data_IF_613009363613
#
_entry.id   IF_613009363613
#
_cell.length_a   1.000
_cell.length_b   1.000
_cell.length_c   1.000
_cell.angle_alpha   90.00
_cell.angle_beta   90.00
_cell.angle_gamma   90.00
#
_symmetry.space_group_name_H-M   'P 1'
#
loop_
_entity.id
_entity.type
_entity.pdbx_description
1 polymer ?
#
# COMPACT_ATOMS: atom_id res chain seq x y z
N UNK A 1 18.19 -15.25 -10.22
CA UNK A 1 17.16 -13.87 -10.95
C UNK A 1 16.83 -14.01 -12.08
N UNK A 2 15.92 -13.83 -12.68
CA UNK A 2 16.10 -13.63 -14.64
C UNK A 2 16.56 -12.47 -14.52
N UNK A 3 17.75 -12.38 -15.20
CA UNK A 3 18.21 -11.39 -16.07
C UNK A 3 17.05 -10.20 -16.37
N UNK A 4 17.33 -8.86 -15.88
CA UNK A 4 16.21 -7.63 -15.94
C UNK A 4 15.60 -7.57 -14.76
N UNK A 5 15.48 -8.49 -14.04
CA UNK A 5 14.00 -7.41 -12.93
C UNK A 5 14.55 -5.86 -11.73
N UNK A 6 13.93 -5.07 -12.46
CA UNK A 6 14.01 -3.63 -12.20
C UNK A 6 12.75 -3.07 -11.17
N UNK A 7 13.12 -2.74 -10.75
CA UNK A 7 11.89 -2.10 -9.36
C UNK A 7 11.72 -0.97 -9.77
N UNK A 8 10.32 -0.18 -10.03
CA UNK A 8 9.93 1.45 -9.84
C UNK A 8 9.58 1.20 -8.27
N UNK A 9 9.99 1.80 -7.33
CA UNK A 9 9.28 2.02 -6.35
C UNK A 9 8.79 3.66 -6.24
N UNK A 10 7.53 3.71 -6.33
CA UNK A 10 6.80 5.12 -6.30
C UNK A 10 6.25 5.60 -5.04
N UNK A 11 6.53 6.40 -5.09
CA UNK A 11 6.14 7.43 -3.38
C UNK A 11 4.96 8.54 -4.35
N UNK A 12 3.78 8.08 -3.84
CA UNK A 12 2.87 9.18 -4.48
C UNK A 12 2.66 9.90 -3.05
N UNK A 13 3.05 11.38 -3.10
CA UNK A 13 2.70 12.57 -2.01
C UNK A 13 1.76 13.81 -3.01
N UNK A 14 1.05 14.61 -1.59
CA UNK A 14 0.03 15.02 -2.09
C UNK A 14 0.25 16.48 -0.94
N UNK A 15 0.39 15.78 -0.12
CA UNK A 15 0.74 16.72 1.44
C UNK A 15 1.63 16.63 2.19
N UNK A 16 1.58 17.15 3.09
CA UNK A 16 2.28 16.74 4.56
C UNK A 16 3.85 16.68 4.08
N UNK A 17 4.70 17.46 4.13
CA UNK A 17 5.96 17.66 3.53
C UNK A 17 6.47 16.73 4.52
N UNK A 18 6.65 16.63 5.68
CA UNK A 18 7.73 16.11 6.73
C UNK A 18 6.98 14.01 6.29
N UNK A 19 6.28 13.75 6.75
CA UNK A 19 5.63 12.44 6.21
C UNK A 19 5.86 12.22 4.73
N UNK A 20 6.22 12.93 3.50
CA UNK A 20 6.31 12.42 2.44
C UNK A 20 8.09 12.00 2.75
N UNK A 21 8.77 13.50 2.83
CA UNK A 21 10.19 13.06 2.88
C UNK A 21 10.50 11.74 4.12
N UNK A 22 9.77 11.54 4.80
CA UNK A 22 9.73 10.26 5.78
C UNK A 22 9.75 9.11 5.20
N UNK A 23 8.75 8.85 4.21
CA UNK A 23 8.49 7.76 3.56
C UNK A 23 9.46 7.82 2.43
N UNK A 24 10.08 8.57 1.62
CA UNK A 24 10.96 8.79 0.57
C UNK A 24 12.61 7.96 1.03
N UNK A 25 12.44 8.68 2.34
CA UNK A 25 13.85 8.43 3.54
C UNK A 25 13.97 6.76 3.45
N UNK A 26 12.46 6.19 3.81
CA UNK A 26 12.63 5.12 4.53
C UNK A 26 12.77 3.77 3.08
N UNK A 27 12.07 4.48 1.87
CA UNK A 27 12.17 3.51 0.45
C UNK A 27 13.51 3.77 0.09
N UNK A 28 14.62 5.13 0.32
CA UNK A 28 16.03 4.49 0.27
C UNK A 28 16.79 3.87 1.17
N UNK A 29 16.41 3.27 2.31
CA UNK A 29 17.40 2.91 3.16
C UNK A 29 16.93 0.98 3.42
N UNK A 30 16.40 0.87 2.14
CA UNK A 30 16.06 -0.65 1.77
C UNK A 30 17.49 -1.33 2.04
N UNK A 31 17.33 -2.46 3.00
CA UNK A 31 18.95 -3.36 2.91
C UNK A 31 18.53 -4.47 2.79
N UNK A 32 19.85 -5.32 2.58
CA UNK A 32 19.68 -6.87 2.68
C UNK A 32 19.13 -7.40 1.56
N UNK A 33 19.23 -7.06 0.29
CA UNK A 33 18.64 -7.82 -0.67
C UNK A 33 19.19 -7.18 -2.14
N UNK A 34 19.38 -7.85 -3.46
CA UNK A 34 20.24 -7.92 -4.27
C UNK A 34 19.24 -7.56 -5.60
N UNK A 35 18.23 -6.54 -5.94
CA UNK A 35 16.99 -6.46 -6.39
C UNK A 35 17.62 -4.91 -6.91
N UNK A 36 17.42 -4.82 -8.50
CA UNK A 36 17.59 -3.37 -8.89
C UNK A 36 16.02 -2.53 -8.51
N UNK A 37 16.42 -1.30 -8.05
CA UNK A 37 15.48 -0.65 -7.94
C UNK A 37 16.07 0.72 -7.82
N UNK A 38 14.63 1.61 -8.17
CA UNK A 38 15.11 3.25 -7.99
C UNK A 38 13.72 3.27 -7.29
N UNK A 39 14.24 4.99 -6.45
CA UNK A 39 13.33 5.07 -5.67
C UNK A 39 12.20 6.40 -6.74
N UNK A 40 10.85 6.60 -7.40
CA UNK A 40 10.54 7.81 -7.50
C UNK A 40 9.56 8.09 -6.73
N UNK A 41 9.30 9.75 -7.03
CA UNK A 41 8.46 10.45 -6.87
C UNK A 41 7.19 11.35 -7.83
N UNK A 42 6.48 10.62 -7.54
CA UNK A 42 4.74 11.48 -8.11
C UNK A 42 4.47 12.84 -7.41
N UNK A 43 4.25 13.77 -7.58
CA UNK A 43 3.81 14.72 -7.00
C UNK A 43 2.21 15.24 -7.38
N UNK A 44 1.54 14.89 -6.80
CA UNK A 44 0.11 15.05 -7.56
C UNK A 44 -0.69 15.98 -6.30
N UNK A 45 -0.80 17.05 -6.35
CA UNK A 45 -1.52 17.83 -5.64
C UNK A 45 -1.55 19.45 -6.01
N UNK A 46 -2.77 19.62 -5.74
CA UNK A 46 -3.40 21.11 -5.82
C UNK A 46 -2.48 22.00 -5.33
N UNK A 47 -1.63 21.70 -4.07
CA UNK A 47 -1.27 23.04 -3.12
C UNK A 47 0.18 23.52 -4.10
N UNK A 48 0.11 24.49 -4.74
CA UNK A 48 1.56 24.94 -5.29
C UNK A 48 2.33 24.79 -4.68
N UNK A 49 2.36 25.55 -3.23
CA UNK A 49 3.44 25.38 -2.19
C UNK A 49 4.11 24.19 -1.68
N UNK A 50 3.23 23.04 -1.71
CA UNK A 50 3.53 22.06 -1.43
C UNK A 50 4.16 21.30 -2.71
N UNK A 51 3.65 21.69 -4.19
CA UNK A 51 4.60 21.16 -4.94
C UNK A 51 5.69 21.87 -4.91
N UNK A 52 6.10 22.84 -5.03
CA UNK A 52 7.51 23.63 -4.91
C UNK A 52 8.13 23.20 -3.73
N UNK A 53 8.29 22.78 -2.47
CA UNK A 53 8.90 22.62 -1.54
C UNK A 53 9.55 21.02 -1.89
N UNK A 54 8.62 20.00 -2.30
CA UNK A 54 8.45 18.75 -2.49
C UNK A 54 9.75 18.78 -3.97
N UNK A 55 8.96 19.38 -4.54
CA UNK A 55 10.54 19.35 -5.68
C UNK A 55 12.14 19.48 -5.70
N UNK A 56 11.83 20.91 -4.86
CA UNK A 56 13.01 21.43 -4.26
C UNK A 56 13.70 20.48 -3.55
N UNK A 57 13.02 20.05 -2.67
CA UNK A 57 13.36 18.51 -1.44
C UNK A 57 14.37 17.71 -2.62
N UNK A 58 13.57 16.74 -3.54
CA UNK A 58 13.96 15.80 -4.64
C UNK A 58 15.12 16.57 -5.35
N UNK A 59 14.89 17.85 -6.18
CA UNK A 59 15.96 18.05 -6.56
C UNK A 59 17.48 17.96 -5.55
N UNK A 60 17.74 18.70 -4.50
CA UNK A 60 18.40 18.53 -3.85
C UNK A 60 18.93 17.35 -3.09
N UNK A 61 18.06 16.13 -3.15
CA UNK A 61 18.30 14.72 -2.50
C UNK A 61 18.72 14.12 -4.49
N UNK A 62 18.83 14.36 -5.15
CA UNK A 62 19.20 14.05 -6.10
C UNK A 62 17.83 12.69 -6.52
N UNK A 63 16.91 12.72 -5.92
CA UNK A 63 15.66 11.44 -6.16
C UNK A 63 15.17 12.83 -7.25
N UNK A 64 14.65 11.15 -8.72
CA UNK A 64 13.71 11.73 -9.98
C UNK A 64 12.77 11.71 -9.44
N UNK A 65 11.19 12.66 -10.09
CA UNK A 65 10.28 12.85 -9.63
C UNK A 65 9.82 13.51 -11.10
N UNK A 66 8.58 13.07 -10.71
CA UNK A 66 7.39 14.02 -12.09
C UNK A 66 6.31 14.72 -11.66
N UNK A 67 5.87 15.72 -11.62
CA UNK A 67 4.34 16.56 -11.12
C UNK A 67 3.55 16.18 -12.23
N UNK A 68 2.68 15.32 -11.13
CA UNK A 68 1.46 15.36 -12.11
C UNK A 68 0.22 16.24 -12.23
N UNK A 69 -0.85 16.45 -13.04
CA UNK A 69 -2.16 16.86 -12.99
C UNK A 69 -2.90 16.37 -11.58
N UNK A 70 -3.51 16.83 -10.82
CA UNK A 70 -4.24 16.46 -9.69
C UNK A 70 -6.21 17.20 -9.72
N UNK A 71 -6.68 16.37 -9.60
CA UNK A 71 -7.83 16.53 -9.30
C UNK A 71 -8.40 16.86 -7.90
N UNK A 72 -7.32 16.56 -6.80
CA UNK A 72 -7.33 16.38 -5.60
C UNK A 72 -7.76 14.90 -5.10
N UNK A 73 -8.47 13.90 -5.94
CA UNK A 73 -8.38 12.69 -5.66
C UNK A 73 -7.42 11.66 -5.40
N UNK A 74 -7.74 10.77 -4.49
CA UNK A 74 -6.66 10.01 -4.07
C UNK A 74 -6.43 8.40 -5.59
N UNK A 75 -8.04 8.80 -6.38
CA UNK A 75 -7.91 7.62 -7.62
C UNK A 75 -6.63 8.27 -8.63
N UNK A 76 -7.44 9.32 -8.67
CA UNK A 76 -6.36 10.33 -9.79
C UNK A 76 -4.79 10.34 -9.46
N UNK A 77 -4.21 10.38 -8.14
CA UNK A 77 -2.87 10.35 -7.93
C UNK A 77 -2.11 9.05 -7.82
N UNK A 78 -2.99 7.67 -7.67
CA UNK A 78 -3.15 6.70 -7.73
C UNK A 78 -2.60 5.93 -9.66
N UNK A 79 -3.57 6.38 -10.29
CA UNK A 79 -3.67 6.55 -11.84
C UNK A 79 -2.21 6.87 -12.50
N UNK A 80 -1.83 8.16 -11.96
CA UNK A 80 -0.76 8.84 -12.50
C UNK A 80 0.16 8.18 -12.02
N UNK A 81 0.90 6.94 -10.82
CA UNK A 81 1.67 6.49 -10.96
C UNK A 81 1.58 5.43 -11.88
N UNK A 82 0.49 4.67 -12.02
CA UNK A 82 0.40 3.81 -12.89
C UNK A 82 0.59 4.75 -14.57
N UNK A 83 0.54 5.76 -15.13
CA UNK A 83 0.90 6.69 -16.05
C UNK A 83 2.53 6.88 -15.86
N UNK A 84 3.28 7.67 -15.17
CA UNK A 84 4.88 7.36 -14.93
C UNK A 84 5.31 5.94 -14.77
N UNK A 85 4.80 5.28 -14.91
CA UNK A 85 5.54 4.03 -14.76
C UNK A 85 5.56 3.06 -16.10
N UNK A 86 4.75 3.95 -16.63
CA UNK A 86 4.11 3.51 -18.28
C UNK A 86 5.44 3.97 -18.74
N UNK A 87 5.35 5.15 -18.90
CA UNK A 87 6.89 6.03 -19.51
C UNK A 87 7.89 5.51 -19.80
N UNK A 88 8.38 5.02 -18.41
CA UNK A 88 9.86 4.27 -18.22
C UNK A 88 9.46 2.85 -17.97
N UNK A 89 9.75 2.55 -19.15
CA UNK A 89 10.02 0.93 -19.91
C UNK A 89 10.89 0.18 -19.39
N UNK A 90 12.20 0.75 -18.57
CA UNK A 90 13.32 -0.01 -18.39
C UNK A 90 12.65 -0.93 -16.97
N UNK A 91 11.76 -0.45 -16.23
CA UNK A 91 11.34 -1.36 -15.24
C UNK A 91 10.06 -2.34 -15.07
N UNK A 92 10.49 -3.08 -14.64
CA UNK A 92 9.59 -4.79 -14.72
C UNK A 92 8.59 -4.43 -14.11
N UNK A 93 8.67 -3.90 -12.92
CA UNK A 93 7.64 -3.85 -11.97
C UNK A 93 7.21 -2.71 -11.43
N UNK A 94 6.31 -1.75 -10.75
CA UNK A 94 5.96 -1.70 -9.79
C UNK A 94 5.44 -1.13 -8.32
N UNK A 95 6.30 -0.84 -7.01
CA UNK A 95 5.86 -0.80 -5.63
C UNK A 95 4.97 0.42 -5.67
N UNK A 96 3.96 0.91 -5.53
CA UNK A 96 3.38 1.65 -5.11
C UNK A 96 2.91 2.31 -4.08
N UNK A 97 3.76 3.23 -3.14
CA UNK A 97 3.49 3.70 -1.72
C UNK A 97 2.81 4.91 -1.91
N UNK A 98 2.12 5.15 -0.43
CA UNK A 98 1.06 6.02 -0.47
C UNK A 98 2.30 6.94 0.48
N UNK A 99 2.60 8.38 0.67
CA UNK A 99 3.59 9.15 1.13
C UNK A 99 3.36 9.57 2.43
N UNK A 100 2.29 9.08 3.30
CA UNK A 100 2.02 9.19 4.57
C UNK A 100 2.68 8.07 5.11
N UNK A 101 2.84 6.92 4.39
CA UNK A 101 3.25 5.38 4.91
C UNK A 101 4.89 5.46 4.98
N UNK A 102 5.57 4.28 5.56
CA UNK A 102 6.73 3.85 5.47
C UNK A 102 6.74 2.65 5.86
N UNK A 103 8.14 2.20 5.31
CA UNK A 103 8.57 0.95 4.90
C UNK A 103 9.68 0.26 6.30
N UNK A 104 9.29 -0.80 6.49
CA UNK A 104 10.90 -1.52 6.85
C UNK A 104 11.87 -1.24 6.05
N UNK A 105 13.61 -1.27 6.42
CA UNK A 105 14.53 -1.24 5.93
C UNK A 105 14.63 -2.82 4.67
N UNK A 106 13.93 -3.78 5.39
CA UNK A 106 13.80 -5.57 5.07
C UNK A 106 12.12 -5.59 4.05
N UNK A 107 12.13 -4.59 4.18
CA UNK A 107 10.59 -4.67 2.81
C UNK A 107 11.08 -5.32 1.37
N UNK A 108 12.08 -4.89 0.78
CA UNK A 108 12.84 -5.20 -0.57
C UNK A 108 12.68 -6.67 -0.29
N UNK A 109 13.88 -7.07 0.45
CA UNK A 109 14.00 -8.57 1.13
C UNK A 109 12.55 -9.52 1.21
N UNK A 110 12.05 -9.13 1.49
CA UNK A 110 10.56 -9.95 1.44
C UNK A 110 10.03 -9.75 -0.33
N UNK A 111 10.26 -9.01 -1.13
CA UNK A 111 9.74 -8.91 -2.34
C UNK A 111 11.06 -9.80 -3.32
N UNK A 112 12.21 -9.54 -2.75
CA UNK A 112 13.39 -9.98 -3.51
C UNK A 112 12.84 -11.92 -3.19
N UNK A 113 12.50 -12.36 -2.23
CA UNK A 113 12.23 -13.67 -1.76
C UNK A 113 11.42 -14.23 -2.48
N UNK A 114 10.22 -13.61 -2.18
CA UNK A 114 8.86 -14.02 -3.31
C UNK A 114 8.97 -14.36 -4.30
N UNK A 115 9.52 -12.97 -5.22
CA UNK A 115 10.06 -12.99 -6.85
C UNK A 115 10.49 -14.22 -6.90
N UNK A 116 12.00 -14.57 -6.01
CA UNK A 116 13.15 -15.61 -6.42
C UNK A 116 12.03 -17.26 -6.33
N UNK A 117 11.33 -16.66 -5.81
CA UNK A 117 10.31 -18.38 -5.34
C UNK A 117 9.55 -18.47 -6.42
N UNK A 118 8.40 -17.46 -6.56
CA UNK A 118 7.79 -17.61 -7.84
C UNK A 118 8.02 -16.44 -8.73
N UNK A 119 8.25 -16.55 -10.31
CA UNK A 119 8.89 -15.09 -10.89
C UNK A 119 8.03 -14.89 -11.99
N UNK A 120 6.60 -15.90 -11.76
CA UNK A 120 5.52 -15.19 -12.67
C UNK A 120 4.32 -14.48 -11.99
N UNK A 121 4.75 -14.09 -10.65
CA UNK A 121 4.27 -13.43 -10.41
C UNK A 121 3.61 -11.73 -10.52
N UNK A 122 2.31 -11.80 -10.43
CA UNK A 122 2.09 -10.57 -11.59
C UNK A 122 1.40 -9.32 -9.95
N UNK A 123 1.10 -9.82 -9.42
CA UNK A 123 0.90 -9.12 -8.17
C UNK A 123 1.07 -9.63 -6.91
N UNK A 124 1.47 -9.02 -6.17
CA UNK A 124 1.83 -8.66 -4.19
C UNK A 124 1.14 -7.73 -3.85
N UNK A 125 0.02 -8.24 -3.09
CA UNK A 125 -0.68 -7.33 -2.29
C UNK A 125 -0.07 -7.32 -0.56
N UNK A 126 0.50 -6.43 -0.37
CA UNK A 126 1.17 -6.24 1.36
C UNK A 126 0.14 -5.44 2.26
N UNK A 127 -0.04 -6.22 3.87
CA UNK A 127 -0.61 -5.96 4.13
C UNK A 127 0.10 -5.39 5.39
N UNK A 128 -0.59 -3.82 5.91
CA UNK A 128 0.17 -3.24 6.76
C UNK A 128 0.85 -4.08 8.22
N UNK A 129 1.81 -4.42 8.64
CA UNK A 129 2.30 -5.06 9.72
C UNK A 129 2.38 -4.31 11.35
N UNK A 130 2.51 -3.32 10.81
CA UNK A 130 2.41 -2.54 12.41
C UNK A 130 1.69 -1.00 11.77
N UNK A 131 1.44 -0.07 13.24
CA UNK A 131 0.87 0.90 12.68
C UNK A 131 1.35 2.35 13.57
N UNK A 132 1.30 3.30 13.37
CA UNK A 132 1.79 4.03 14.76
C UNK A 132 0.39 5.00 14.95
N UNK A 133 0.58 5.69 16.34
CA UNK A 133 -1.04 6.29 16.51
C UNK A 133 -0.39 7.36 17.78
N UNK A 134 -1.75 8.75 17.67
CA UNK A 134 -1.36 10.11 18.83
C UNK A 134 -1.59 9.38 20.11
N UNK A 135 -3.06 8.46 19.95
CA UNK A 135 -3.47 7.69 21.01
C UNK A 135 -2.88 6.78 21.58
N UNK A 136 -3.06 6.29 23.24
CA UNK A 136 -2.31 5.35 23.54
C UNK A 136 -3.65 4.33 23.58
N UNK A 137 -3.54 3.00 23.14
CA UNK A 137 -4.07 1.74 23.25
C UNK A 137 -3.90 0.84 24.50
N UNK A 138 -4.34 -0.10 25.27
CA UNK A 138 -3.35 -1.05 25.82
C UNK A 138 -2.90 -2.15 24.52
N UNK A 139 -1.75 -2.26 25.17
CA UNK A 139 -0.54 -3.53 24.28
C UNK A 139 0.12 -2.55 23.31
N UNK A 140 -0.07 -1.11 23.17
CA UNK A 140 0.76 -0.20 22.02
C UNK A 140 2.33 -0.05 23.12
N UNK A 141 2.91 0.05 22.34
CA UNK A 141 4.48 0.68 22.72
C UNK A 141 4.77 2.28 22.41
N UNK A 142 4.93 2.88 23.62
CA UNK A 142 5.57 4.34 23.89
C UNK A 142 6.81 4.65 22.99
N UNK A 143 6.71 5.68 21.90
CA UNK A 143 7.93 6.02 21.45
C UNK A 143 7.98 7.37 22.11
N UNK A 144 9.98 8.02 21.55
CA UNK A 144 10.13 9.11 22.61
C UNK A 144 9.83 10.43 21.95
N UNK A 145 8.47 10.40 21.20
CA UNK A 145 8.27 11.31 20.72
C UNK A 145 6.64 11.62 21.24
N UNK A 146 6.46 10.76 21.93
CA UNK A 146 5.03 10.74 22.18
C UNK A 146 3.93 10.02 21.54
N UNK A 147 4.44 9.47 21.00
CA UNK A 147 3.54 8.81 19.48
C UNK A 147 3.77 7.23 19.99
N UNK A 148 2.68 6.37 20.01
CA UNK A 148 2.61 5.37 20.19
C UNK A 148 2.82 4.28 18.64
N UNK A 149 3.22 3.03 18.97
CA UNK A 149 3.37 1.98 18.24
C UNK A 149 2.10 0.80 18.38
N UNK A 150 1.56 0.79 17.69
CA UNK A 150 0.75 -0.80 17.60
C UNK A 150 1.76 -2.09 16.63
N UNK A 151 2.95 -3.32 17.09
CA UNK A 151 3.44 -3.86 16.31
C UNK A 151 2.79 -5.12 16.49
N UNK A 152 1.56 -4.85 15.54
CA UNK A 152 0.75 -6.36 15.46
C UNK A 152 1.26 -7.16 14.22
N UNK A 153 2.27 -7.13 13.63
CA UNK A 153 3.30 -8.16 13.00
C UNK A 153 4.37 -8.79 13.97
N UNK A 154 4.59 -9.17 15.27
CA UNK A 154 5.09 -9.42 16.46
C UNK A 154 3.77 -10.72 17.27
N UNK A 155 2.67 -10.46 17.07
CA UNK A 155 1.64 -11.19 17.33
C UNK A 155 0.87 -11.83 16.38
N UNK A 156 0.90 -11.65 15.35
CA UNK A 156 -0.43 -12.20 14.53
C UNK A 156 0.81 -13.01 13.01
N UNK A 157 2.04 -13.16 13.67
CA UNK A 157 2.92 -14.11 12.49
C UNK A 157 2.37 -15.84 12.77
N UNK A 158 0.86 -16.33 13.36
CA UNK A 158 0.53 -17.30 13.42
C UNK A 158 -0.69 -17.27 12.54
N UNK A 159 -1.27 -15.89 12.77
CA UNK A 159 -2.87 -15.92 12.12
C UNK A 159 -2.67 -15.70 10.74
N UNK A 160 -1.36 -15.40 9.79
CA UNK A 160 -1.76 -14.54 8.27
C UNK A 160 -1.30 -15.74 7.31
N UNK A 161 -0.87 -17.20 7.89
CA UNK A 161 -0.92 -17.92 6.39
C UNK A 161 -1.91 -18.58 5.95
N UNK A 162 -2.87 -17.59 6.22
CA UNK A 162 -3.98 -17.64 5.55
C UNK A 162 -5.02 -16.34 6.19
N UNK A 163 -5.50 -15.44 5.49
CA UNK A 163 -6.37 -14.45 5.34
C UNK A 163 -7.66 -15.20 4.25
N UNK A 164 -8.62 -15.86 4.86
CA UNK A 164 -9.61 -16.20 3.78
C UNK A 164 -10.16 -14.95 3.58
N UNK A 165 -10.31 -14.52 2.55
CA UNK A 165 -11.13 -13.17 1.70
C UNK A 165 -12.43 -14.02 1.84
N UNK A 166 -13.34 -14.09 3.11
CA UNK A 166 -14.35 -14.33 3.14
C UNK A 166 -15.22 -13.35 2.41
N UNK A 167 -15.96 -12.96 1.34
CA UNK A 167 -16.99 -12.07 1.32
C UNK A 167 -17.81 -11.42 2.03
N UNK A 168 -18.33 -12.55 3.50
CA UNK A 168 -19.16 -12.26 4.16
C UNK A 168 -18.31 -11.12 5.54
N UNK A 169 -16.64 -11.16 5.34
CA UNK A 169 -15.97 -10.23 6.46
C UNK A 169 -16.36 -8.41 5.47
N UNK A 170 -16.03 -8.92 4.23
CA UNK A 170 -16.08 -7.70 3.38
C UNK A 170 -17.62 -6.79 3.30
N UNK A 171 -18.88 -7.23 3.92
CA UNK A 171 -20.04 -7.21 4.29
C UNK A 171 -20.68 -6.90 5.28
N UNK A 172 -19.78 -7.27 6.43
CA UNK A 172 -19.52 -6.79 7.87
C UNK A 172 -18.52 -5.83 8.09
N UNK A 173 -19.55 -4.27 8.81
CA UNK A 173 -19.31 -3.46 9.47
C UNK A 173 -17.40 -3.15 9.69
N UNK A 174 -17.00 -4.73 10.44
CA UNK A 174 -15.62 -4.75 10.91
C UNK A 174 -14.29 -5.49 9.65
N UNK A 175 -15.02 -4.88 8.81
CA UNK A 175 -13.55 -5.38 7.28
C UNK A 175 -13.11 -4.10 6.21
N UNK A 176 -12.90 -2.90 7.35
CA UNK A 176 -12.29 -1.73 7.15
C UNK A 176 -10.42 -2.26 7.17
N UNK A 177 -10.59 -2.96 7.59
CA UNK A 177 -8.60 -2.96 7.81
C UNK A 177 -8.05 -4.10 6.84
N UNK A 178 -8.63 -4.86 6.26
CA UNK A 178 -7.78 -5.85 5.71
C UNK A 178 -7.49 -5.75 3.85
N UNK A 179 -7.51 -4.72 3.60
CA UNK A 179 -7.36 -5.24 2.47
C UNK A 179 -5.61 -4.62 2.05
N UNK A 180 -5.33 -4.84 0.87
CA UNK A 180 -3.15 -4.50 0.67
C UNK A 180 -3.46 -3.13 0.29
N UNK A 181 -2.98 -2.24 0.97
CA UNK A 181 -2.95 -0.85 0.31
C UNK A 181 -1.19 -0.44 -0.26
N UNK A 182 -0.53 -1.43 0.29
CA UNK A 182 0.47 -1.45 -0.94
C UNK A 182 0.24 -2.50 -1.92
N UNK A 183 0.84 -2.46 -2.73
CA UNK A 183 1.12 -3.72 -4.04
C UNK A 183 2.36 -3.06 -4.78
N UNK A 184 2.63 -4.24 -5.24
CA UNK A 184 3.67 -4.48 -6.07
C UNK A 184 2.82 -4.93 -7.89
N UNK A 185 3.26 -4.77 -8.55
CA UNK A 185 2.93 -5.05 -10.04
C UNK A 185 3.37 -5.08 -10.55
N UNK A 186 3.16 -6.14 -11.58
CA UNK A 186 4.09 -6.48 -13.20
C UNK A 186 3.91 -5.22 -13.71
N UNK A 187 4.34 -5.45 -14.80
CA UNK A 187 4.21 -4.34 -15.93
C UNK A 187 2.66 -4.34 -17.15
N UNK A 188 2.58 -5.58 -17.01
CA UNK A 188 1.51 -6.01 -17.65
C UNK A 188 -0.20 -5.08 -16.51
N UNK A 189 -0.22 -5.36 -15.46
CA UNK A 189 -1.16 -4.89 -14.51
C UNK A 189 -1.47 -3.35 -15.22
N UNK A 190 -0.80 -2.57 -14.51
CA UNK A 190 -1.40 -1.07 -14.93
C UNK A 190 -2.56 -0.96 -16.32
N UNK A 191 -2.06 -1.90 -17.51
CA UNK A 191 -2.30 -1.32 -18.62
C UNK A 191 -4.21 -2.29 -18.40
N UNK A 192 -3.93 -2.88 -17.91
CA UNK A 192 -5.21 -3.47 -17.54
C UNK A 192 -6.42 -3.35 -16.24
N UNK A 193 -5.75 -2.82 -15.38
CA UNK A 193 -6.98 -2.37 -14.24
C UNK A 193 -6.45 -0.65 -13.86
N UNK A 194 -6.96 0.09 -13.40
CA UNK A 194 -7.02 1.27 -12.33
C UNK A 194 -7.64 1.74 -11.69
N UNK A 195 -7.54 2.82 -10.70
CA UNK A 195 -8.20 3.12 -9.70
C UNK A 195 -9.54 3.83 -10.24
N UNK A 196 -10.78 3.87 -9.52
CA UNK A 196 -12.00 4.29 -10.25
C UNK A 196 -12.02 6.11 -9.97
N UNK A 197 -12.14 6.58 -10.78
CA UNK A 197 -11.95 8.44 -10.69
C UNK A 197 -13.06 8.69 -9.76
N UNK A 198 -14.19 8.26 -10.24
CA UNK A 198 -15.34 8.24 -9.51
C UNK A 198 -15.55 8.37 -8.32
N UNK A 199 -14.86 7.51 -7.67
CA UNK A 199 -15.00 6.63 -5.99
C UNK A 199 -13.75 7.24 -5.82
N UNK A 200 -14.27 8.59 -4.92
CA UNK A 200 -13.64 9.39 -4.04
C UNK A 200 -12.88 8.39 -2.44
N UNK A 201 -13.28 7.64 -2.28
CA UNK A 201 -12.71 6.61 -0.71
C UNK A 201 -13.66 5.61 -1.34
N UNK A 202 -12.51 4.86 -0.65
CA UNK A 202 -12.63 2.97 -0.72
C UNK A 202 -11.97 3.21 -2.46
N UNK A 203 -11.30 4.09 -3.29
CA UNK A 203 -10.70 3.69 -4.43
C UNK A 203 -9.69 2.21 -4.44
N UNK A 204 -9.45 2.11 -3.02
CA UNK A 204 -8.74 0.48 -3.08
C UNK A 204 -9.39 -0.62 -3.32
N UNK A 205 -10.51 -0.55 -2.82
CA UNK A 205 -11.65 -1.78 -2.84
C UNK A 205 -11.80 -1.88 -4.62
N UNK A 206 -12.39 -1.16 -5.49
CA UNK A 206 -12.51 -1.36 -6.72
C UNK A 206 -11.04 -2.59 -7.35
N UNK A 207 -10.27 -1.68 -7.29
CA UNK A 207 -8.66 -2.06 -8.00
C UNK A 207 -8.50 -3.83 -7.30
N UNK A 208 -8.75 -3.87 -6.13
CA UNK A 208 -8.30 -4.99 -5.23
C UNK A 208 -9.57 -6.25 -5.81
N UNK A 209 -10.53 -5.86 -6.33
CA UNK A 209 -11.79 -7.07 -5.85
C UNK A 209 -11.51 -7.10 -7.80
N UNK A 210 -11.22 -6.15 -8.72
CA UNK A 210 -10.73 -6.34 -10.06
C UNK A 210 -9.61 -7.39 -10.00
N UNK A 211 -8.84 -7.11 -9.53
CA UNK A 211 -7.37 -8.10 -9.14
C UNK A 211 -7.60 -9.35 -8.91
N UNK A 212 -8.30 -9.65 -7.58
CA UNK A 212 -9.25 -10.56 -7.43
C UNK A 212 -9.78 -11.60 -8.48
N UNK A 213 -11.01 -10.72 -9.17
CA UNK A 213 -11.46 -11.68 -9.86
C UNK A 213 -11.09 -12.13 -11.09
N UNK A 214 -9.90 -11.68 -11.73
CA UNK A 214 -9.01 -11.45 -12.47
C UNK A 214 -8.04 -13.04 -12.09
N UNK A 215 -7.49 -12.98 -11.01
CA UNK A 215 -7.02 -13.72 -10.45
C UNK A 215 -7.64 -15.33 -10.45
N UNK A 216 -8.90 -15.21 -9.79
CA UNK A 216 -10.09 -16.09 -9.79
C UNK A 216 -9.99 -17.20 -11.18
N UNK A 217 -10.13 -15.95 -12.44
CA UNK A 217 -10.24 -16.67 -13.46
C UNK A 217 -8.71 -17.40 -14.14
N UNK A 218 -7.98 -17.28 -13.13
CA UNK A 218 -6.63 -17.87 -14.09
C UNK A 218 -6.09 -16.19 -14.80
N UNK A 219 -6.28 -14.87 -15.06
CA UNK A 219 -6.01 -14.61 -15.99
C UNK A 219 -4.58 -13.88 -15.37
N UNK A 220 -4.50 -13.39 -13.99
CA UNK A 220 -3.01 -13.06 -13.40
C UNK A 220 -3.03 -13.77 -11.96
N UNK A 221 -1.62 -13.73 -12.01
CA UNK A 221 -1.11 -14.39 -10.43
C UNK A 221 -1.67 -13.02 -9.15
N UNK A 222 -1.84 -13.51 -8.39
CA UNK A 222 -2.08 -12.84 -7.24
C UNK A 222 -1.98 -13.21 -5.74
N UNK A 223 -1.27 -12.73 -4.89
CA UNK A 223 0.12 -13.20 -3.67
C UNK A 223 -0.88 -12.16 -2.80
N UNK A 224 -0.97 -12.26 -1.46
CA UNK A 224 -1.34 -11.81 -0.42
C UNK A 224 -0.60 -11.99 0.02
N UNK A 225 0.22 -10.37 0.81
CA UNK A 225 1.35 -10.98 1.94
C UNK A 225 1.12 -10.48 3.08
N UNK A 226 1.78 -10.83 4.56
CA UNK A 226 1.31 -10.31 5.68
C UNK A 226 2.44 -10.65 6.37
N UNK A 227 3.95 -10.09 5.66
CA UNK A 227 5.03 -10.33 6.48
C UNK A 227 5.84 -9.22 7.38
N UNK A 228 5.94 -9.67 8.54
CA UNK A 228 5.91 -8.85 9.42
C UNK A 228 6.56 -7.78 9.97
N UNK A 229 7.51 -7.54 9.11
CA UNK A 229 8.53 -6.26 8.86
C UNK A 229 8.63 -5.73 7.48
N UNK A 230 7.58 -5.54 6.91
CA UNK A 230 7.09 -5.43 5.73
C UNK A 230 6.65 -3.17 5.84
N UNK A 231 5.63 -3.41 6.40
CA UNK A 231 5.90 -1.17 5.92
C UNK A 231 4.85 -1.28 7.31
N UNK A 232 4.62 0.32 7.29
CA UNK A 232 3.94 0.73 8.99
C UNK A 232 2.99 1.87 8.07
N UNK A 233 1.53 1.72 8.25
CA UNK A 233 0.97 2.39 8.41
C UNK A 233 0.82 3.84 9.30
N UNK A 234 0.65 4.97 8.73
CA UNK A 234 1.06 6.16 9.70
C UNK A 234 -0.72 6.70 10.14
N UNK A 235 -0.97 6.28 11.33
CA UNK A 235 -2.46 6.67 11.58
C UNK A 235 -2.51 8.05 12.55
N UNK A 236 -1.07 8.62 12.64
CA UNK A 236 -1.25 10.27 13.39
C UNK A 236 -1.71 11.51 12.72
N UNK A 237 -1.83 11.46 11.38
CA UNK A 237 -2.30 12.59 10.65
C UNK A 237 -4.58 12.01 10.36
N UNK A 238 -4.58 13.28 10.49
CA UNK A 238 -5.89 13.33 9.98
C UNK A 238 -6.15 13.68 7.99
N UNK A 239 -5.31 13.17 7.76
CA UNK A 239 -4.98 13.52 6.22
C UNK A 239 -6.46 13.42 5.33
N UNK A 240 -6.72 12.89 4.32
CA UNK A 240 -8.03 12.63 3.86
C UNK A 240 -8.63 12.40 4.52
N UNK A 241 -8.85 11.21 5.75
CA UNK A 241 -9.50 10.77 6.80
C UNK A 241 -10.27 12.06 7.68
N UNK A 242 -9.80 13.49 7.15
CA UNK A 242 -10.21 14.59 8.02
C UNK A 242 -11.04 15.37 7.25
N UNK A 243 -10.93 15.18 5.85
CA UNK A 243 -11.80 15.46 4.93
C UNK A 243 -12.79 14.28 4.86
N UNK A 244 -12.74 13.10 5.27
CA UNK A 244 -13.92 11.93 4.98
C UNK A 244 -14.60 12.53 6.73
N UNK A 245 -13.54 12.49 8.12
CA UNK A 245 -14.53 12.71 8.78
C UNK A 245 -15.65 14.44 8.72
N UNK A 246 -14.92 15.24 8.07
CA UNK A 246 -15.60 16.41 7.83
C UNK A 246 -16.75 16.19 6.51
N UNK A 247 -16.92 15.08 5.59
CA UNK A 247 -17.70 14.11 5.46
C UNK A 247 -18.60 13.20 6.13
N UNK A 248 -18.10 13.07 7.03
CA UNK A 248 -19.01 12.32 8.35
C UNK A 248 -19.76 13.07 8.86
N UNK A 249 -19.60 14.43 9.39
CA UNK A 249 -20.90 15.35 9.94
C UNK A 249 -22.07 15.79 9.42
N UNK A 250 -22.20 15.21 7.97
CA UNK A 250 -23.18 14.24 7.60
C UNK A 250 -23.62 12.89 6.89
N UNK A 251 -23.62 12.18 8.25
CA UNK A 251 -23.61 11.30 8.39
C UNK A 251 -24.31 10.15 7.30
N UNK A 252 -25.36 11.16 6.21
CA UNK A 252 -25.75 10.76 4.95
C UNK A 252 -24.62 10.40 3.77
N UNK A 253 -23.72 11.13 3.83
CA UNK A 253 -23.03 10.94 2.92
C UNK A 253 -21.88 9.42 2.78
N UNK A 254 -21.24 9.02 4.29
CA UNK A 254 -20.52 7.53 4.39
C UNK A 254 -22.26 6.49 4.34
N UNK A 255 -23.00 6.38 4.44
CA UNK A 255 -23.88 5.74 4.41
C UNK A 255 -24.19 5.58 3.24
N UNK A 256 -24.83 6.80 2.25
CA UNK A 256 -24.61 6.69 1.08
C UNK A 256 -23.79 6.38 0.15
N UNK A 257 -22.20 5.98 0.14
CA UNK A 257 -21.21 5.52 -0.71
C UNK A 257 -20.75 4.14 0.33
N UNK A 258 -21.36 3.96 1.23
CA UNK A 258 -21.32 2.69 1.46
C UNK A 258 -22.42 1.58 1.39
N UNK A 259 -23.27 1.99 0.59
CA UNK A 259 -24.63 1.62 -0.16
C UNK A 259 -24.12 1.34 -1.52
N UNK A 260 -23.91 2.57 -2.24
CA UNK A 260 -23.04 2.56 -3.76
C UNK A 260 -22.19 1.56 -3.54
N UNK A 261 -21.25 1.18 -2.72
CA UNK A 261 -20.12 0.56 -2.99
C UNK A 261 -20.85 -1.39 -2.65
N UNK A 262 -21.69 -1.17 -2.08
CA UNK A 262 -22.55 -2.75 -1.38
C UNK A 262 -23.33 -3.04 -2.83
N UNK A 263 -23.73 -2.13 -3.43
CA UNK A 263 -24.45 -2.71 -4.86
C UNK A 263 -23.49 -3.30 -5.34
N UNK A 264 -22.05 -1.74 -6.16
CA UNK A 264 -21.23 -2.68 -6.67
C UNK A 264 -20.63 -3.48 -6.84
N UNK A 265 -20.26 -4.23 -5.37
CA UNK A 265 -19.76 -5.45 -4.80
C UNK A 265 -20.82 -6.47 -5.18
N UNK A 266 -21.90 -6.38 -4.85
CA UNK A 266 -22.87 -7.09 -5.30
C UNK A 266 -23.36 -7.32 -7.11
N UNK A 267 -23.02 -6.29 -7.19
CA UNK A 267 -23.05 -7.13 -8.88
C UNK A 267 -21.64 -7.24 -9.58
N UNK A 268 -20.40 -7.09 -8.90
CA UNK A 268 -19.08 -8.06 -9.00
C UNK A 268 -19.40 -9.59 -8.66
N UNK A 269 -19.85 -9.77 -7.40
CA UNK A 269 -20.17 -11.05 -6.88
C UNK A 269 -21.04 -12.27 -8.07
N UNK A 270 -22.52 -11.16 -8.27
CA UNK A 270 -23.14 -11.67 -9.24
C UNK A 270 -22.47 -11.81 -11.03
N UNK A 271 -21.55 -11.07 -11.07
CA UNK A 271 -20.80 -11.14 -12.63
C UNK A 271 -20.02 -12.83 -12.49
N UNK A 272 -19.62 -13.27 -11.59
CA UNK A 272 -18.81 -13.92 -10.82
C UNK A 272 -19.60 -15.28 -10.71
N UNK A 273 -20.33 -15.35 -10.84
CA UNK A 273 -21.25 -16.55 -10.44
C UNK A 273 -21.54 -17.19 -8.56
N UNK A 274 -21.16 -15.95 -7.64
CA UNK A 274 -20.57 -16.38 -6.73
C UNK A 274 -19.71 -17.33 -6.48
N UNK A 275 -19.00 -17.71 -7.41
CA UNK A 275 -17.39 -18.39 -7.34
C UNK A 275 -16.70 -17.56 -7.10
N UNK A 276 -15.46 -17.63 -5.68
CA UNK A 276 -14.35 -16.81 -5.79
C UNK A 276 -13.37 -17.67 -5.39
N UNK A 277 -12.10 -17.84 -5.86
CA UNK A 277 -11.39 -18.33 -4.80
C UNK A 277 -10.45 -17.72 -4.02
N UNK A 278 -10.58 -17.53 -2.82
CA UNK A 278 -9.87 -16.89 -1.95
C UNK A 278 -8.41 -16.89 -2.29
N UNK A 279 -7.85 -15.51 -2.68
CA UNK A 279 -6.94 -15.22 -3.24
C UNK A 279 -5.31 -15.86 -2.63
N UNK A 280 -5.76 -16.80 -2.04
CA UNK A 280 -4.78 -17.44 -0.81
C UNK A 280 -3.94 -18.79 -2.06
N UNK A 281 -3.11 -18.27 -2.91
CA UNK A 281 -1.82 -19.47 -3.04
C UNK A 281 -1.50 -19.56 -1.47
N UNK A 282 -1.41 -21.22 -1.10
CA UNK A 282 -0.85 -21.16 -0.21
C UNK A 282 0.42 -20.44 -0.19
N UNK A 283 0.37 -19.39 0.76
CA UNK A 283 1.33 -18.28 1.33
C UNK A 283 2.94 -19.50 1.29
N UNK A 284 3.78 -19.25 1.10
CA UNK A 284 5.15 -20.84 0.86
C UNK A 284 5.39 -20.05 3.01
N UNK A 285 5.36 -21.34 3.46
CA UNK A 285 5.63 -21.39 5.02
C UNK A 285 7.02 -20.88 5.31
N UNK A 286 8.02 -20.71 4.19
CA UNK A 286 9.28 -20.44 4.36
C UNK A 286 9.53 -18.63 4.27
N UNK A 287 8.06 -17.78 4.45
CA UNK A 287 8.12 -16.56 5.11
C UNK A 287 8.24 -16.23 5.88
N UNK A 288 8.67 -17.83 7.53
CA UNK A 288 8.96 -17.53 8.49
C UNK A 288 10.05 -16.87 8.67
N UNK A 289 10.07 -16.14 10.02
CA UNK A 289 10.41 -14.93 10.11
C UNK A 289 11.64 -14.11 9.86
N UNK A 290 11.76 -13.70 8.89
CA UNK A 290 13.08 -12.01 9.17
C UNK A 290 12.64 -11.26 10.06
N UNK A 291 12.78 -11.57 11.96
CA UNK A 291 12.52 -10.74 12.62
C UNK A 291 12.67 -9.59 12.42
N UNK A 292 12.94 -8.63 12.05
CA UNK A 292 12.89 -7.49 13.03
C UNK A 292 12.23 -7.56 14.34
N UNK A 293 12.89 -7.99 15.54
CA UNK A 293 12.77 -8.19 16.99
C UNK A 293 11.92 -6.64 17.59
N UNK A 294 11.18 -7.07 18.20
CA UNK A 294 9.88 -5.75 19.16
C UNK A 294 11.37 -4.26 19.38
N UNK A 295 12.06 -4.88 19.35
CA UNK A 295 13.39 -3.80 20.15
C UNK A 295 13.74 -3.12 18.65
N UNK A 296 13.88 -3.61 17.40
CA UNK A 296 14.55 -3.22 16.56
C UNK A 296 13.54 -2.25 15.77
N UNK A 297 12.35 -2.72 15.78
CA UNK A 297 11.25 -2.01 15.23
C UNK A 297 11.15 -0.55 16.24
N UNK A 298 10.97 -0.59 17.49
CA UNK A 298 11.11 0.82 18.35
C UNK A 298 11.78 1.32 18.10
N UNK A 299 13.46 0.78 18.04
CA UNK A 299 14.64 1.41 17.90
C UNK A 299 14.58 2.59 16.30
N UNK A 300 14.02 1.58 15.22
CA UNK A 300 13.86 1.93 13.81
C UNK A 300 13.16 2.94 13.96
N UNK A 301 11.68 2.75 14.09
CA UNK A 301 10.78 4.01 14.56
C UNK A 301 10.81 5.53 15.24
N UNK A 302 11.86 5.23 17.04
CA UNK A 302 12.63 6.20 17.11
C UNK A 302 13.47 7.47 16.70
N UNK A 303 13.81 6.59 15.53
CA UNK A 303 14.91 7.05 14.63
C UNK A 303 14.29 7.93 13.45
N UNK A 304 13.05 7.32 13.21
CA UNK A 304 12.44 8.05 11.56
C UNK A 304 11.54 8.68 11.81
N UNK A 305 10.40 9.07 12.94
CA UNK A 305 9.74 9.52 13.54
C UNK A 305 10.08 11.31 14.22
#
# INVERSE_FOLDING_TARGET
MKEGLKILMSVLVSSDLSRAIRCIKTCLLQTEHNLDFQTYVVINTQDKEFERKMAEYCNWSGIDYEITESDGTASTGKNSVFEVFHKKKEFTHLIQIDGDDFLYPTFLRHIERHLTKYPNTDVIGILPCDSIYMNYEEGFHKLNNGIYAGLWGTNYSSWYDWIPFEVDSIFSDKCTGNLARLMLFSRSIPNKFFYDKEQVIGEDYKIHFDLLFAHQRDEITYWLSSASDTWVRDTTSFGVQKQESNCVVDGEYIIRRNDEFQERLKSYIEKTNGVYRSGSGELPIDFAPLYMGVERKISFLNNIL
#
